data_IF_242289667321
#
_entry.id   IF_242289667321
#
_cell.length_a   1.000
_cell.length_b   1.000
_cell.length_c   1.000
_cell.angle_alpha   90.00
_cell.angle_beta   90.00
_cell.angle_gamma   90.00
#
_symmetry.space_group_name_H-M   'P 1'
#
loop_
_entity.id
_entity.type
_entity.pdbx_description
1 polymer ?
#
# COMPACT_ATOMS: atom_id res chain seq x y z
N UNK A 1 -3.06 -1.25 2.63
CA UNK A 1 -2.12 -0.14 3.65
C UNK A 1 -1.47 -1.15 4.88
N UNK A 2 -0.36 -1.47 4.26
CA UNK A 2 0.32 -2.13 5.12
C UNK A 2 0.85 -1.27 6.70
N UNK A 3 0.54 -1.92 7.55
CA UNK A 3 0.86 -1.47 8.87
C UNK A 3 -0.62 -0.07 9.91
N UNK A 4 -1.40 -0.02 8.70
CA UNK A 4 -2.67 0.46 9.02
C UNK A 4 -3.91 -0.28 8.48
N UNK A 5 -3.96 -1.60 8.31
CA UNK A 5 -4.90 -2.16 8.61
C UNK A 5 -4.80 -3.86 8.80
N UNK A 6 -5.30 -4.20 9.10
CA UNK A 6 -5.52 -5.94 9.35
C UNK A 6 -6.98 -6.88 9.37
N UNK A 7 -7.10 -8.24 9.27
CA UNK A 7 -8.20 -8.86 9.45
C UNK A 7 -9.21 -7.83 9.46
N UNK A 8 -9.70 -7.19 10.54
CA UNK A 8 -10.35 -6.01 11.36
C UNK A 8 -11.50 -5.80 10.39
N UNK A 9 -10.57 -4.65 9.78
CA UNK A 9 -11.05 -3.98 8.98
C UNK A 9 -11.57 -4.61 7.41
N UNK A 10 -10.60 -5.77 7.34
CA UNK A 10 -10.83 -6.67 5.65
C UNK A 10 -12.67 -7.06 6.14
N UNK A 11 -12.56 -7.21 7.03
CA UNK A 11 -13.80 -8.52 7.51
C UNK A 11 -14.75 -7.45 7.18
N UNK A 12 -14.75 -6.32 7.98
CA UNK A 12 -15.77 -5.16 7.95
C UNK A 12 -16.10 -4.63 6.69
N UNK A 13 -15.35 -4.56 5.68
CA UNK A 13 -15.37 -4.36 4.26
C UNK A 13 -15.59 -5.32 2.90
N UNK A 14 -16.13 -6.56 3.64
CA UNK A 14 -16.20 -7.89 3.26
C UNK A 14 -17.78 -8.20 3.72
N UNK A 15 -18.00 -7.74 4.72
CA UNK A 15 -19.16 -7.69 5.36
C UNK A 15 -20.35 -6.80 4.33
N UNK A 16 -19.86 -5.47 3.91
CA UNK A 16 -20.26 -4.64 3.58
C UNK A 16 -20.65 -4.65 2.18
N UNK A 17 -19.94 -5.58 1.32
CA UNK A 17 -20.16 -6.27 0.27
C UNK A 17 -18.90 -5.92 -0.80
N UNK A 18 -18.11 -5.30 0.13
CA UNK A 18 -16.95 -5.05 -0.89
C UNK A 18 -15.96 -6.34 -0.85
N UNK A 19 -14.45 -6.66 -1.44
CA UNK A 19 -13.21 -6.81 -1.02
C UNK A 19 -12.36 -6.42 0.07
N UNK A 20 -12.87 -7.24 0.93
CA UNK A 20 -11.69 -7.04 2.12
C UNK A 20 -10.18 -7.42 1.48
N UNK A 21 -9.36 -6.52 2.18
CA UNK A 21 -7.50 -6.92 2.22
C UNK A 21 -7.18 -6.67 2.93
N UNK A 22 -5.99 -8.39 3.11
CA UNK A 22 -5.11 -7.86 3.84
C UNK A 22 -3.54 -7.83 3.44
N UNK A 23 -3.01 -6.95 4.08
CA UNK A 23 -1.59 -6.42 3.71
C UNK A 23 -0.42 -7.01 4.13
N UNK A 24 0.01 -8.43 3.83
CA UNK A 24 1.03 -9.00 4.01
C UNK A 24 2.42 -8.83 4.14
N UNK A 25 2.76 -7.42 3.18
CA UNK A 25 3.85 -7.29 3.17
C UNK A 25 4.97 -6.89 4.02
N UNK A 26 4.21 -6.94 5.62
CA UNK A 26 5.09 -6.45 6.97
C UNK A 26 4.98 -7.65 7.59
N UNK A 27 4.56 -8.40 7.12
CA UNK A 27 3.66 -9.79 8.17
C UNK A 27 4.67 -10.87 8.29
N UNK A 28 5.49 -11.51 8.86
CA UNK A 28 5.34 -12.80 9.37
C UNK A 28 4.59 -13.85 8.39
N UNK A 29 4.78 -15.42 7.97
CA UNK A 29 3.93 -16.42 7.63
C UNK A 29 3.12 -16.56 8.58
N UNK A 30 3.68 -17.06 10.20
CA UNK A 30 2.55 -16.60 11.34
C UNK A 30 1.40 -15.78 11.11
N UNK A 31 2.38 -14.88 11.28
CA UNK A 31 0.90 -13.55 11.45
C UNK A 31 -0.06 -13.82 10.67
N UNK A 32 0.34 -14.12 9.41
CA UNK A 32 -0.32 -14.02 8.13
C UNK A 32 -1.31 -15.06 8.32
N UNK A 33 -0.83 -15.92 8.98
CA UNK A 33 -2.36 -17.38 8.98
C UNK A 33 -2.67 -17.00 9.96
N UNK A 34 -2.35 -16.31 11.31
CA UNK A 34 -3.43 -15.88 12.29
C UNK A 34 -4.23 -15.13 11.76
N UNK A 35 -3.86 -13.77 10.88
CA UNK A 35 -5.46 -12.81 10.53
C UNK A 35 -5.72 -13.77 9.90
N UNK A 36 -5.68 -14.58 8.67
CA UNK A 36 -6.38 -15.32 7.84
C UNK A 36 -7.42 -16.45 8.70
N UNK A 37 -6.41 -16.83 9.74
CA UNK A 37 -7.80 -17.91 10.75
C UNK A 37 -8.77 -16.64 11.29
N UNK A 38 -8.48 -15.53 12.02
CA UNK A 38 -9.50 -14.69 12.11
C UNK A 38 -10.79 -14.37 11.09
N UNK A 39 -10.27 -14.37 9.79
CA UNK A 39 -10.94 -13.90 9.04
C UNK A 39 -11.81 -15.01 8.46
N UNK A 40 -11.31 -16.05 8.23
CA UNK A 40 -11.78 -17.83 8.05
C UNK A 40 -13.44 -17.60 9.26
N UNK A 41 -12.69 -17.48 10.50
CA UNK A 41 -13.28 -17.78 11.63
C UNK A 41 -14.72 -16.64 11.91
N UNK A 42 -14.67 -15.45 11.39
CA UNK A 42 -15.37 -14.64 10.71
C UNK A 42 -16.43 -14.84 10.10
N UNK A 43 -16.15 -15.91 8.90
CA UNK A 43 -17.17 -15.81 7.80
C UNK A 43 -18.09 -17.55 8.62
N UNK A 44 -17.26 -18.33 9.35
CA UNK A 44 -18.25 -19.63 9.67
C UNK A 44 -19.20 -18.96 11.07
N UNK A 45 -18.85 -18.41 11.61
CA UNK A 45 -19.87 -17.67 12.63
C UNK A 45 -21.22 -16.98 11.58
N UNK A 46 -21.15 -17.22 10.64
CA UNK A 46 -22.37 -16.82 10.10
C UNK A 46 -22.71 -18.05 8.84
N UNK A 47 -23.22 -19.08 9.30
CA UNK A 47 -23.16 -20.48 8.55
C UNK A 47 -24.22 -20.26 7.48
N UNK A 48 -25.34 -19.28 7.51
CA UNK A 48 -25.75 -19.09 6.40
C UNK A 48 -25.49 -18.04 5.19
N UNK A 49 -24.38 -17.28 5.30
CA UNK A 49 -24.06 -16.08 4.61
C UNK A 49 -23.30 -16.88 3.73
N UNK A 50 -22.69 -16.52 2.36
CA UNK A 50 -21.97 -16.27 1.24
C UNK A 50 -20.67 -16.35 2.03
N UNK A 51 -19.45 -17.27 1.79
CA UNK A 51 -18.52 -16.98 1.92
C UNK A 51 -17.83 -15.97 1.15
N UNK A 52 -17.28 -15.09 2.35
CA UNK A 52 -16.82 -13.47 2.22
C UNK A 52 -15.36 -13.67 1.07
N UNK A 53 -15.43 -12.79 0.51
CA UNK A 53 -14.02 -12.87 -0.43
C UNK A 53 -12.78 -12.20 -0.05
N UNK A 54 -11.92 -12.67 0.15
CA UNK A 54 -10.70 -11.91 0.69
C UNK A 54 -9.94 -11.95 -0.01
N UNK A 55 -8.85 -10.60 -0.33
CA UNK A 55 -7.51 -10.72 -1.12
C UNK A 55 -6.44 -10.64 -0.18
N UNK A 56 -5.18 -11.25 -0.83
CA UNK A 56 -3.76 -10.82 0.38
C UNK A 56 -2.95 -10.36 -0.51
N UNK A 57 -2.48 -9.38 -0.41
CA UNK A 57 -1.56 -8.21 -0.93
C UNK A 57 0.13 -8.11 -0.66
N UNK A 58 0.70 -9.14 -1.77
CA UNK A 58 2.75 -8.98 -1.34
C UNK A 58 3.02 -7.50 -2.41
N UNK A 59 4.39 -7.73 -1.92
CA UNK A 59 5.51 -7.16 -2.54
C UNK A 59 6.08 -8.57 -3.45
N UNK A 60 6.53 -7.63 -4.92
CA UNK A 60 7.26 -8.79 -5.35
C UNK A 60 8.33 -8.17 -6.06
N UNK A 61 9.29 -7.22 -5.33
CA UNK A 61 9.77 -6.27 -5.50
C UNK A 61 11.31 -7.15 -5.51
N UNK A 62 12.49 -7.27 -6.31
CA UNK A 62 13.38 -7.81 -6.46
C UNK A 62 14.31 -7.60 -4.85
N UNK A 63 14.83 -8.53 -4.29
CA UNK A 63 15.62 -8.13 -3.14
C UNK A 63 16.66 -7.59 -4.02
N UNK A 64 17.36 -6.51 -3.20
CA UNK A 64 18.57 -5.31 -3.54
C UNK A 64 19.54 -6.03 -2.00
N UNK A 65 21.04 -5.60 -2.25
CA UNK A 65 21.94 -5.75 -1.54
C UNK A 65 21.97 -4.66 -0.80
N UNK A 66 22.35 -3.58 0.48
CA UNK A 66 22.47 -2.81 0.84
C UNK A 66 23.72 -2.08 0.43
N UNK A 67 23.86 -0.62 -0.28
CA UNK A 67 25.43 -0.03 -0.30
C UNK A 67 25.76 0.71 0.39
N UNK A 68 27.19 0.04 0.83
CA UNK A 68 27.79 0.58 2.31
C UNK A 68 28.17 2.19 1.68
N UNK A 69 28.83 2.34 0.66
CA UNK A 69 28.70 3.89 0.88
C UNK A 69 27.85 4.86 0.45
N UNK A 70 26.53 4.49 -0.52
CA UNK A 70 25.40 5.16 0.02
C UNK A 70 25.01 4.78 1.54
N UNK A 71 24.89 3.93 2.01
CA UNK A 71 24.50 4.17 3.53
C UNK A 71 25.12 4.99 4.44
N UNK A 72 26.62 5.07 4.25
CA UNK A 72 27.52 6.14 5.23
C UNK A 72 27.44 7.63 4.91
N UNK A 73 26.99 8.03 3.55
CA UNK A 73 26.38 8.93 3.00
C UNK A 73 25.53 9.34 3.70
N UNK A 74 24.58 8.51 3.74
CA UNK A 74 22.85 8.96 4.02
C UNK A 74 22.89 9.31 5.79
N UNK A 75 23.45 8.29 6.43
CA UNK A 75 23.96 8.68 7.71
C UNK A 75 25.01 10.13 7.80
N UNK A 76 25.50 10.64 6.98
CA UNK A 76 26.07 11.90 7.35
C UNK A 76 24.61 12.93 7.04
N UNK A 77 23.75 12.72 6.48
CA UNK A 77 23.16 13.51 5.89
C UNK A 77 21.78 13.34 7.07
N UNK A 78 21.72 12.31 8.13
CA UNK A 78 21.01 12.14 9.57
C UNK A 78 21.41 12.69 10.33
N UNK A 79 22.73 12.55 10.09
CA UNK A 79 23.46 12.65 11.42
C UNK A 79 22.84 14.35 12.16
N UNK A 80 22.71 15.89 11.95
CA UNK A 80 22.40 16.61 12.59
C UNK A 80 20.72 15.80 13.28
N UNK A 81 19.74 15.62 12.58
CA UNK A 81 18.99 14.80 13.76
C UNK A 81 18.57 13.93 14.56
N UNK A 82 20.16 12.78 14.35
CA UNK A 82 20.55 11.88 15.50
C UNK A 82 20.80 12.82 16.65
N UNK A 83 21.98 13.94 16.36
CA UNK A 83 22.58 14.48 17.67
C UNK A 83 21.51 15.15 18.71
N UNK A 84 19.95 16.16 17.31
CA UNK A 84 18.89 16.57 18.08
C UNK A 84 18.26 15.66 18.72
N UNK A 85 17.80 14.15 18.71
CA UNK A 85 17.25 13.36 19.09
C UNK A 85 17.81 12.57 20.53
N UNK A 86 19.61 12.66 20.23
CA UNK A 86 20.43 12.03 21.20
C UNK A 86 20.13 10.51 20.82
N UNK A 87 20.47 10.77 19.48
CA UNK A 87 20.52 8.61 19.05
C UNK A 87 21.82 8.31 18.65
N UNK A 88 22.40 7.39 19.18
CA UNK A 88 23.62 6.93 18.26
C UNK A 88 23.28 5.78 17.50
N UNK A 89 23.79 6.26 16.31
CA UNK A 89 23.38 5.71 15.10
C UNK A 89 24.41 4.47 15.03
N UNK A 90 25.47 4.21 15.63
CA UNK A 90 26.45 2.94 16.21
C UNK A 90 25.78 1.53 16.84
N UNK A 91 24.01 1.81 17.75
CA UNK A 91 23.46 1.15 18.01
C UNK A 91 22.20 0.90 17.33
N UNK A 92 22.16 1.45 16.13
CA UNK A 92 20.85 0.96 15.28
C UNK A 92 20.83 -0.46 14.38
N UNK A 93 20.26 -1.19 14.96
CA UNK A 93 20.12 -2.55 14.38
C UNK A 93 19.03 -2.76 13.23
N UNK A 94 19.64 -3.50 12.27
CA UNK A 94 18.62 -3.79 10.72
C UNK A 94 17.34 -4.23 11.64
N UNK A 95 16.63 -3.67 11.29
CA UNK A 95 14.53 -3.95 11.82
C UNK A 95 14.74 -5.00 10.81
N UNK A 96 13.22 -5.76 11.03
CA UNK A 96 12.37 -6.30 10.18
C UNK A 96 12.03 -5.56 8.80
N UNK A 97 12.15 -6.18 8.11
CA UNK A 97 12.98 -5.69 6.36
C UNK A 97 11.22 -6.33 5.70
N UNK A 98 11.41 -4.93 4.99
CA UNK A 98 9.88 -5.45 3.48
C UNK A 98 10.54 -6.31 2.93
N UNK A 99 10.31 -7.82 3.32
CA UNK A 99 10.52 -9.02 2.19
C UNK A 99 9.55 -9.43 1.33
N UNK A 100 10.10 -9.60 -0.01
CA UNK A 100 9.09 -10.03 -1.29
C UNK A 100 8.84 -11.14 -0.83
N UNK A 101 7.69 -11.20 -1.88
CA UNK A 101 6.96 -12.52 -1.56
C UNK A 101 7.83 -14.10 -2.08
N UNK A 102 8.07 -14.81 -1.01
CA UNK A 102 8.48 -16.28 -0.67
C UNK A 102 7.72 -17.17 -0.58
N UNK A 103 8.84 -18.19 -0.76
CA UNK A 103 7.78 -19.86 -0.57
C UNK A 103 7.30 -20.08 0.22
N UNK A 104 7.59 -19.21 1.76
CA UNK A 104 6.62 -19.57 2.63
C UNK A 104 5.58 -18.79 3.01
N UNK A 105 5.80 -17.11 1.76
CA UNK A 105 4.48 -17.20 2.19
C UNK A 105 3.44 -17.69 1.26
N UNK A 106 3.84 -18.34 0.11
CA UNK A 106 3.24 -19.62 -1.16
C UNK A 106 2.58 -20.47 -0.26
N UNK A 107 3.37 -21.10 0.90
CA UNK A 107 2.56 -21.91 1.80
C UNK A 107 1.52 -22.03 2.39
N UNK A 108 1.64 -20.49 2.90
CA UNK A 108 0.53 -19.53 3.59
C UNK A 108 -0.95 -19.38 2.71
N UNK A 109 -0.57 -19.04 1.36
CA UNK A 109 -1.29 -18.90 0.44
C UNK A 109 -1.81 -20.45 -0.18
N UNK A 110 -1.23 -21.40 -0.62
CA UNK A 110 -1.60 -22.45 -0.85
C UNK A 110 -2.47 -23.37 0.55
N UNK A 111 -1.99 -23.28 1.32
CA UNK A 111 -3.03 -23.61 3.17
C UNK A 111 -4.30 -23.08 3.08
N UNK A 112 -4.65 -21.57 2.75
CA UNK A 112 -5.56 -20.83 3.21
C UNK A 112 -6.65 -20.83 1.74
N UNK A 113 -5.72 -20.57 0.14
CA UNK A 113 -6.60 -20.75 -0.82
C UNK A 113 -7.41 -19.28 -0.82
N UNK A 114 -6.87 -18.08 -0.24
CA UNK A 114 -7.48 -16.78 -0.66
C UNK A 114 -8.20 -16.62 -2.10
N UNK A 115 -9.38 -16.16 -2.06
CA UNK A 115 -9.98 -15.88 -3.44
C UNK A 115 -9.57 -15.04 -4.51
N UNK A 116 -8.62 -13.79 -4.13
CA UNK A 116 -7.62 -13.02 -4.71
C UNK A 116 -6.72 -13.25 -4.21
N UNK A 117 -5.13 -12.69 -4.97
CA UNK A 117 -3.50 -12.36 -4.18
C UNK A 117 -3.57 -11.50 -5.34
N UNK A 118 -3.09 -10.49 -4.66
CA UNK A 118 -3.07 -8.61 -5.40
C UNK A 118 -1.24 -8.98 -4.99
N UNK A 119 -0.36 -8.56 -5.74
CA UNK A 119 1.26 -7.42 -6.41
C UNK A 119 0.72 -6.47 -6.28
N UNK A 120 2.27 -5.57 -5.73
CA UNK A 120 2.63 -4.61 -5.86
C UNK A 120 4.17 -4.82 -6.32
N UNK A 121 5.01 -3.90 -7.17
CA UNK A 121 5.98 -3.85 -7.75
C UNK A 121 5.80 -5.12 -8.13
N UNK A 122 5.16 -5.04 -9.54
CA UNK A 122 4.95 -6.43 -10.57
C UNK A 122 4.63 -7.46 -10.00
N UNK A 123 5.70 -8.81 -10.63
CA UNK A 123 5.59 -10.09 -10.11
C UNK A 123 5.99 -10.89 -9.59
N UNK A 124 6.10 -11.64 -8.85
CA UNK A 124 6.94 -12.59 -8.46
C UNK A 124 7.42 -13.49 -8.97
N UNK A 125 8.80 -14.49 -8.72
CA UNK A 125 9.16 -15.27 -9.62
C UNK A 125 8.33 -16.34 -10.41
N UNK A 126 8.59 -16.62 -11.48
CA UNK A 126 7.40 -17.64 -12.26
C UNK A 126 6.75 -18.94 -11.22
N UNK A 127 8.15 -19.01 -10.96
CA UNK A 127 7.52 -20.74 -10.08
C UNK A 127 6.71 -20.90 -8.52
N UNK A 128 6.60 -19.54 -7.79
CA UNK A 128 6.06 -18.85 -7.08
C UNK A 128 4.48 -18.57 -7.28
N UNK A 129 4.30 -17.67 -8.48
CA UNK A 129 3.06 -17.03 -9.53
C UNK A 129 2.21 -18.71 -9.65
N UNK A 130 3.29 -18.90 -10.38
CA UNK A 130 2.55 -20.59 -10.97
C UNK A 130 1.67 -21.18 -9.78
N UNK A 131 2.47 -21.40 -8.21
CA UNK A 131 1.97 -22.29 -7.23
C UNK A 131 0.77 -21.20 -6.96
N UNK A 132 0.56 -19.68 -6.73
CA UNK A 132 -0.51 -19.14 -6.78
C UNK A 132 -1.52 -19.34 -7.50
N UNK A 133 -0.96 -19.57 -8.73
CA UNK A 133 -2.32 -19.67 -9.83
C UNK A 133 -2.86 -21.13 -9.29
N UNK A 134 -1.89 -22.31 -9.12
CA UNK A 134 -2.37 -23.35 -8.84
C UNK A 134 -3.20 -23.67 -7.91
N UNK A 135 -3.45 -22.56 -7.00
CA UNK A 135 -4.70 -22.46 -5.58
C UNK A 135 -5.98 -22.08 -6.42
N UNK A 136 -6.20 -21.96 -7.01
CA UNK A 136 -7.46 -21.16 -8.40
C UNK A 136 -7.55 -19.65 -7.76
N UNK A 137 -6.62 -18.89 -6.94
CA UNK A 137 -6.78 -17.43 -6.64
C UNK A 137 -6.74 -16.71 -8.26
N UNK A 138 -7.25 -15.60 -8.11
CA UNK A 138 -7.72 -14.60 -8.89
C UNK A 138 -6.42 -13.59 -8.53
N UNK A 139 -5.32 -13.71 -9.65
CA UNK A 139 -4.17 -12.91 -9.58
C UNK A 139 -4.41 -11.27 -10.18
N UNK A 140 -4.11 -10.37 -9.16
CA UNK A 140 -4.42 -8.89 -9.71
C UNK A 140 -3.27 -8.30 -9.51
N UNK A 141 -2.27 -7.50 -9.98
CA UNK A 141 -1.11 -6.40 -9.96
C UNK A 141 -1.74 -4.83 -9.96
N UNK A 142 -0.84 -4.40 -10.29
CA UNK A 142 -0.44 -2.83 -9.52
C UNK A 142 0.13 -2.57 -11.19
N UNK A 143 -0.61 -1.38 -11.30
CA UNK A 143 0.11 -0.82 -12.82
C UNK A 143 0.15 0.98 -12.58
N UNK A 144 1.19 1.29 -12.87
CA UNK A 144 1.85 2.78 -12.55
C UNK A 144 1.68 3.05 -14.20
N UNK A 145 1.89 2.52 -15.68
CA UNK A 145 2.17 2.91 -16.67
C UNK A 145 1.04 2.04 -17.27
N UNK A 146 0.72 2.70 -18.48
CA UNK A 146 0.21 1.81 -19.92
C UNK A 146 0.90 0.52 -19.88
N UNK A 147 2.52 0.81 -20.30
CA UNK A 147 3.41 -0.62 -20.74
C UNK A 147 3.30 -1.38 -19.44
N UNK A 148 4.00 -1.39 -18.64
CA UNK A 148 3.16 -1.96 -17.39
C UNK A 148 1.99 -2.83 -17.22
N UNK A 149 0.90 -2.17 -17.59
CA UNK A 149 -0.25 -3.06 -17.69
C UNK A 149 -0.56 -3.75 -18.67
N UNK A 150 0.36 -3.33 -19.64
CA UNK A 150 0.22 -4.58 -21.05
C UNK A 150 0.90 -5.83 -20.42
N UNK A 151 2.16 -5.20 -19.61
CA UNK A 151 3.21 -6.77 -19.47
C UNK A 151 2.67 -7.53 -18.51
N UNK A 152 1.74 -6.96 -17.92
CA UNK A 152 0.71 -7.71 -16.72
C UNK A 152 -0.22 -8.78 -17.46
N UNK A 153 -1.03 -8.07 -18.42
CA UNK A 153 -1.62 -8.45 -19.10
C UNK A 153 -1.17 -9.82 -19.60
N UNK A 154 0.13 -9.68 -20.43
CA UNK A 154 1.37 -10.61 -20.79
C UNK A 154 1.65 -11.91 -19.80
N UNK A 155 1.61 -11.19 -18.49
CA UNK A 155 2.25 -13.10 -17.72
C UNK A 155 1.04 -13.22 -17.14
N UNK A 156 -0.21 -13.18 -17.97
CA UNK A 156 -1.55 -13.48 -17.64
C UNK A 156 -1.86 -13.42 -16.34
N UNK A 157 -1.73 -12.34 -15.46
CA UNK A 157 -2.86 -12.05 -14.15
C UNK A 157 -4.22 -11.54 -15.05
N UNK A 158 -5.38 -11.57 -13.64
CA UNK A 158 -6.93 -11.75 -13.82
C UNK A 158 -7.58 -10.08 -13.97
N UNK A 159 -6.94 -8.83 -13.48
CA UNK A 159 -7.00 -7.77 -13.14
C UNK A 159 -5.58 -6.83 -13.08
N UNK A 160 -6.07 -5.43 -13.38
CA UNK A 160 -5.12 -4.72 -13.14
C UNK A 160 -5.40 -3.40 -12.20
N UNK A 161 -4.87 -2.92 -11.71
CA UNK A 161 -5.16 -2.13 -10.36
C UNK A 161 -4.00 -1.02 -11.33
N UNK A 162 -4.67 0.11 -12.23
CA UNK A 162 -4.61 1.29 -12.76
C UNK A 162 -4.13 2.67 -11.05
N UNK A 163 -3.00 2.58 -10.73
CA UNK A 163 -1.97 3.35 -9.90
C UNK A 163 -1.61 4.84 -10.16
N UNK A 164 -3.42 5.89 -10.32
CA UNK A 164 -2.88 7.10 -10.47
C UNK A 164 -2.26 7.49 -9.89
N UNK A 165 -1.57 8.89 -9.97
CA UNK A 165 -0.52 9.35 -9.21
C UNK A 165 -0.77 9.92 -7.74
N UNK A 166 -2.42 10.46 -7.83
CA UNK A 166 -3.20 10.85 -6.47
C UNK A 166 -2.87 9.57 -5.23
N UNK A 167 -2.73 8.09 -6.00
CA UNK A 167 -2.48 7.13 -4.85
C UNK A 167 -1.48 7.30 -3.52
N UNK A 168 -1.91 7.10 -2.48
CA UNK A 168 -1.22 7.54 -1.13
C UNK A 168 -0.50 6.24 -1.38
N UNK A 169 0.85 6.23 -0.38
CA UNK A 169 1.78 4.90 0.26
C UNK A 169 2.38 4.69 -1.26
N UNK A 170 3.34 3.34 -1.54
CA UNK A 170 4.54 3.40 -2.43
C UNK A 170 3.97 3.03 -4.18
N UNK A 171 4.48 4.05 -4.80
CA UNK A 171 4.63 4.06 -6.14
C UNK A 171 4.66 2.41 -7.01
N UNK A 172 3.44 1.64 -7.54
CA UNK A 172 3.44 0.28 -7.86
C UNK A 172 4.56 0.14 -8.70
N UNK A 173 4.95 1.12 -9.63
CA UNK A 173 6.03 1.21 -10.69
C UNK A 173 7.51 -0.22 -10.76
N UNK A 174 7.46 -0.58 -11.29
CA UNK A 174 8.23 -1.90 -11.64
C UNK A 174 9.07 -2.27 -13.06
N UNK A 175 8.84 -1.70 -13.71
CA UNK A 175 9.39 -1.72 -15.37
C UNK A 175 10.67 -0.19 -15.63
N UNK A 176 10.33 1.08 -14.58
CA UNK A 176 10.89 1.94 -14.87
C UNK A 176 10.99 2.82 -13.81
N UNK A 177 12.00 3.82 -13.30
CA UNK A 177 11.65 4.39 -12.22
C UNK A 177 11.67 6.17 -12.41
N UNK A 178 11.42 6.28 -13.75
CA UNK A 178 11.18 7.34 -14.45
C UNK A 178 9.86 8.14 -13.53
N UNK A 179 9.78 8.92 -12.49
CA UNK A 179 8.41 9.33 -12.33
C UNK A 179 7.45 9.90 -13.10
N UNK A 180 8.60 10.82 -14.22
CA UNK A 180 7.66 11.50 -15.10
C UNK A 180 7.41 10.85 -16.12
N UNK A 181 7.12 9.83 -15.98
CA UNK A 181 6.30 8.56 -16.87
C UNK A 181 4.99 8.46 -16.06
N UNK A 182 4.57 8.79 -14.85
CA UNK A 182 3.60 8.16 -14.52
C UNK A 182 2.60 9.62 -14.72
N UNK A 183 0.98 9.35 -14.50
CA UNK A 183 0.05 9.76 -14.70
C UNK A 183 -1.05 9.73 -13.29
N UNK A 184 -1.98 11.13 -13.33
CA UNK A 184 -3.12 10.93 -12.73
C UNK A 184 -4.00 10.07 -12.96
N UNK A 185 -5.22 9.69 -12.24
CA UNK A 185 -5.83 8.70 -12.42
C UNK A 185 -6.64 8.93 -13.99
N UNK A 186 -7.15 9.66 -13.58
CA UNK A 186 -7.88 10.52 -15.11
C UNK A 186 -7.39 10.25 -16.33
N UNK A 187 -6.07 10.37 -16.73
CA UNK A 187 -5.28 10.37 -18.12
C UNK A 187 -4.55 8.67 -17.73
N UNK A 188 -4.39 8.50 -16.90
CA UNK A 188 -4.00 6.76 -17.18
C UNK A 188 -4.94 5.86 -16.72
N UNK A 189 -6.16 5.98 -16.52
CA UNK A 189 -7.13 4.53 -16.60
C UNK A 189 -7.94 4.52 -17.94
N UNK A 190 -8.25 5.26 -18.68
CA UNK A 190 -8.51 5.43 -19.81
C UNK A 190 -7.76 4.76 -21.14
N UNK A 191 -6.43 5.12 -20.88
CA UNK A 191 -5.63 4.34 -21.55
C UNK A 191 -5.23 3.28 -21.67
N UNK A 192 -5.17 2.59 -20.16
CA UNK A 192 -4.77 1.48 -19.88
C UNK A 192 -5.86 0.61 -20.22
N UNK A 193 -7.13 1.09 -19.98
CA UNK A 193 -8.42 0.00 -20.52
C UNK A 193 -8.58 -0.36 -21.82
N UNK A 194 -8.00 0.93 -22.46
CA UNK A 194 -7.79 0.78 -24.12
C UNK A 194 -6.75 -0.01 -24.44
N UNK A 195 -5.83 -0.13 -23.59
CA UNK A 195 -4.86 -1.17 -24.08
C UNK A 195 -4.45 -2.09 -23.66
N UNK A 196 -5.48 -2.86 -23.08
CA UNK A 196 -5.93 -4.08 -22.37
C UNK A 196 -7.03 -5.03 -22.55
N UNK A 197 -7.28 -5.74 -22.14
CA UNK A 197 -8.71 -6.97 -22.62
C UNK A 197 -9.04 -7.11 -20.91
N UNK A 198 -8.26 -7.09 -20.24
CA UNK A 198 -8.90 -7.70 -19.10
C UNK A 198 -9.44 -6.67 -17.96
N UNK A 199 -9.91 -7.05 -16.65
CA UNK A 199 -10.58 -6.10 -16.06
C UNK A 199 -9.43 -4.98 -15.65
N UNK A 200 -9.96 -2.96 -15.22
CA UNK A 200 -8.72 -2.94 -14.57
C UNK A 200 -9.56 -1.67 -13.46
N UNK A 201 -8.94 -1.85 -12.09
CA UNK A 201 -9.55 -1.46 -10.99
C UNK A 201 -9.02 -0.23 -11.00
N UNK A 202 -9.58 1.01 -10.81
CA UNK A 202 -9.14 2.27 -10.54
C UNK A 202 -8.57 2.75 -9.09
N UNK A 203 -7.36 3.28 -8.87
CA UNK A 203 -7.07 3.74 -7.50
C UNK A 203 -6.31 4.82 -7.65
N UNK A 204 -6.57 5.51 -6.86
CA UNK A 204 -5.82 7.26 -6.39
C UNK A 204 -7.08 8.10 -6.70
N UNK A 205 -7.14 8.70 -5.58
CA UNK A 205 -7.89 9.97 -5.51
C UNK A 205 -9.82 9.55 -4.85
N UNK A 206 -9.67 8.77 -4.99
CA UNK A 206 -11.13 8.07 -5.08
C UNK A 206 -11.51 7.50 -3.56
N UNK A 207 -12.25 8.51 -3.27
CA UNK A 207 -13.37 8.73 -1.96
C UNK A 207 -14.56 9.19 -1.53
N UNK A 208 -15.10 8.94 -2.80
CA UNK A 208 -16.81 9.24 -2.82
C UNK A 208 -17.18 8.79 -3.76
N UNK A 209 -19.16 8.27 -3.71
CA UNK A 209 -19.91 7.83 -4.59
C UNK A 209 -19.92 8.76 -5.98
N UNK A 210 -19.44 9.79 -6.05
CA UNK A 210 -19.37 10.55 -7.87
C UNK A 210 -17.89 10.06 -7.95
N UNK A 211 -17.07 10.48 -6.89
CA UNK A 211 -15.57 9.78 -7.75
C UNK A 211 -15.35 8.44 -8.44
N UNK A 212 -16.31 7.36 -7.81
CA UNK A 212 -16.35 5.79 -8.18
C UNK A 212 -17.58 5.95 -9.66
N UNK A 213 -18.42 6.99 -9.45
CA UNK A 213 -18.63 7.05 -10.81
C UNK A 213 -18.27 7.28 -11.87
N UNK A 214 -17.53 8.83 -11.55
CA UNK A 214 -16.51 8.97 -12.40
C UNK A 214 -15.74 7.95 -13.35
N UNK A 215 -15.35 7.36 -12.55
CA UNK A 215 -13.70 5.77 -12.36
C UNK A 215 -14.72 4.99 -13.46
N UNK A 216 -15.85 4.53 -13.22
CA UNK A 216 -16.52 3.72 -14.44
C UNK A 216 -17.05 4.16 -15.10
N UNK A 217 -17.19 5.54 -15.19
CA UNK A 217 -17.79 6.33 -16.70
C UNK A 217 -16.38 6.15 -17.36
N UNK A 218 -15.25 6.40 -16.96
CA UNK A 218 -13.65 6.23 -17.36
C UNK A 218 -13.36 4.52 -18.16
N UNK A 219 -14.19 3.63 -17.63
CA UNK A 219 -14.62 2.18 -17.95
C UNK A 219 -13.93 1.19 -16.97
N UNK A 220 -13.52 1.47 -15.65
CA UNK A 220 -12.69 0.75 -14.55
C UNK A 220 -14.39 -0.19 -14.33
N UNK A 221 -14.08 -1.31 -14.43
CA UNK A 221 -14.35 -2.37 -13.26
C UNK A 221 -14.79 -2.57 -11.91
N UNK A 222 -13.98 -1.79 -11.87
CA UNK A 222 -14.09 -1.56 -10.13
C UNK A 222 -13.12 -0.50 -9.43
N UNK A 223 -12.83 0.32 -8.31
CA UNK A 223 -12.31 0.70 -7.25
C UNK A 223 -11.64 0.47 -6.30
N UNK A 224 -10.36 0.66 -6.18
CA UNK A 224 -9.41 0.50 -5.08
C UNK A 224 -9.38 1.54 -4.21
N UNK A 225 -9.90 1.82 -3.16
CA UNK A 225 -10.25 3.02 -2.25
C UNK A 225 -8.79 2.56 -0.83
N UNK A 226 -8.36 3.46 -0.83
CA UNK A 226 -7.18 3.22 0.96
C UNK A 226 -7.52 4.40 1.89
N UNK A 227 -6.87 5.50 1.33
CA UNK A 227 -7.07 6.83 2.67
C UNK A 227 -8.41 7.10 2.95
N UNK A 228 -8.92 6.96 2.40
CA UNK A 228 -10.77 7.16 2.91
C UNK A 228 -11.17 5.97 4.28
N UNK A 229 -9.85 4.90 3.90
CA UNK A 229 -10.31 4.17 5.06
C UNK A 229 -9.60 4.49 6.24
N UNK A 230 -8.73 5.09 6.40
CA UNK A 230 -7.75 5.44 7.35
C UNK A 230 -7.82 6.03 8.58
N UNK A 231 -9.39 6.69 8.89
CA UNK A 231 -9.97 7.13 9.86
C UNK A 231 -11.35 6.14 10.57
N UNK A 232 -11.13 4.95 9.30
CA UNK A 232 -12.11 4.17 10.29
C UNK A 232 -11.84 3.74 11.96
N UNK A 233 -12.87 2.85 12.19
CA UNK A 233 -12.97 2.44 13.81
C UNK A 233 -11.60 1.03 13.79
N UNK A 234 -12.04 0.09 12.26
CA UNK A 234 -11.00 -0.91 12.53
C UNK A 234 -9.66 -0.80 12.17
N UNK A 235 -9.31 0.41 11.82
CA UNK A 235 -7.94 0.98 10.98
C UNK A 235 -6.86 1.10 12.27
N UNK A 236 -5.96 0.49 12.11
CA UNK A 236 -4.48 0.79 12.75
C UNK A 236 -3.86 1.64 12.51
N UNK A 237 -4.80 2.78 12.24
CA UNK A 237 -4.10 4.01 12.09
C UNK A 237 -3.76 4.85 13.62
N UNK A 238 -2.31 5.38 13.54
CA UNK A 238 -1.69 5.55 14.68
C UNK A 238 -2.55 6.90 14.86
N UNK A 239 -2.45 7.76 16.62
CA UNK A 239 -3.33 8.62 17.09
C UNK A 239 -2.71 9.91 16.63
N UNK A 240 -1.34 9.68 16.21
CA UNK A 240 -0.51 10.69 15.74
C UNK A 240 -1.09 11.00 13.69
N UNK A 241 -0.80 9.85 12.82
CA UNK A 241 -1.15 9.99 12.12
C UNK A 241 -3.02 10.46 11.69
N UNK A 242 -3.77 10.01 12.74
CA UNK A 242 -5.34 10.59 12.28
C UNK A 242 -5.41 11.63 12.95
N UNK A 243 -4.47 12.57 13.81
CA UNK A 243 -4.69 13.75 13.81
C UNK A 243 -4.16 14.72 12.51
N UNK A 244 -2.99 14.05 12.03
CA UNK A 244 -2.85 14.43 10.83
C UNK A 244 -3.27 14.70 9.68
N UNK A 245 -4.02 13.36 9.49
CA UNK A 245 -5.13 13.54 8.46
C UNK A 245 -6.58 14.43 8.99
N UNK A 246 -6.75 14.34 10.02
CA UNK A 246 -7.46 15.66 10.31
C UNK A 246 -6.68 17.00 10.25
N UNK A 247 -6.26 17.59 9.97
CA UNK A 247 -5.29 18.98 9.90
C UNK A 247 -5.80 19.68 8.75
N UNK A 248 -5.05 20.43 8.53
CA UNK A 248 -4.79 21.24 7.33
C UNK A 248 -4.10 20.54 7.07
N UNK A 249 -3.03 20.39 7.31
CA UNK A 249 -1.07 19.86 6.90
C UNK A 249 -2.03 18.31 6.06
N UNK A 250 -3.02 18.12 6.47
CA UNK A 250 -3.40 16.63 4.98
C UNK A 250 -3.55 17.37 3.84
N UNK A 251 -3.96 18.32 3.44
CA UNK A 251 -4.27 19.29 2.09
C UNK A 251 -2.84 18.86 1.52
N UNK A 252 -1.56 18.50 1.56
CA UNK A 252 -0.09 18.73 1.47
C UNK A 252 0.37 17.56 1.76
N UNK A 253 0.51 16.59 0.25
CA UNK A 253 0.64 15.74 -0.29
C UNK A 253 1.83 15.68 -0.97
N UNK A 254 2.77 15.03 -0.62
CA UNK A 254 4.09 14.70 -1.68
C UNK A 254 4.90 13.32 -2.19
N UNK A 255 5.12 13.18 -2.84
CA UNK A 255 6.10 11.91 -3.18
C UNK A 255 7.06 11.92 -2.41
N UNK A 256 7.84 10.60 -1.66
CA UNK A 256 8.96 10.76 -1.19
C UNK A 256 9.86 9.47 -1.01
N UNK A 257 11.28 9.68 -1.14
CA UNK A 257 11.48 7.87 -0.91
C UNK A 257 12.81 8.13 -0.06
N UNK A 258 12.74 9.10 0.81
CA UNK A 258 13.21 9.26 2.20
C UNK A 258 12.78 7.99 3.54
N UNK A 259 11.58 7.73 3.34
CA UNK A 259 11.60 6.53 4.05
C UNK A 259 11.38 5.00 4.13
N UNK A 260 11.74 4.79 3.16
CA UNK A 260 11.95 3.80 2.03
C UNK A 260 12.88 3.26 1.32
N UNK A 261 13.49 4.40 0.83
CA UNK A 261 14.05 4.15 -0.54
C UNK A 261 13.55 4.09 -2.05
N UNK A 262 11.82 4.16 -1.71
CA UNK A 262 11.28 4.21 -2.62
C UNK A 262 10.00 4.87 -3.06
N UNK A 263 9.71 5.31 -4.14
CA UNK A 263 8.60 6.43 -3.78
C UNK A 263 7.52 6.35 -3.20
N UNK A 264 6.97 7.12 -2.92
CA UNK A 264 5.65 6.84 -1.79
C UNK A 264 5.03 7.77 -1.37
N UNK A 265 3.80 8.08 -1.74
CA UNK A 265 2.99 10.07 -1.53
C UNK A 265 2.37 9.71 0.26
N UNK A 266 3.00 10.75 0.61
CA UNK A 266 2.28 11.25 2.49
C UNK A 266 1.98 12.40 2.49
N UNK A 267 2.01 12.72 3.66
CA UNK A 267 1.47 14.10 4.25
C UNK A 267 2.56 14.54 4.60
N UNK A 268 3.21 16.00 3.85
CA UNK A 268 4.30 16.71 4.06
C UNK A 268 4.48 16.96 5.57
N UNK A 269 5.90 16.32 5.74
CA UNK A 269 6.54 16.91 7.20
C UNK A 269 7.40 17.49 7.56
N UNK A 270 8.12 17.62 8.45
CA UNK A 270 9.42 18.13 9.22
C UNK A 270 10.61 17.50 7.26
N UNK A 271 11.32 16.62 8.19
CA UNK A 271 12.27 16.00 7.12
C UNK A 271 11.81 15.60 5.55
N UNK A 272 10.35 16.18 5.34
CA UNK A 272 10.22 16.24 3.59
C UNK A 272 10.73 17.47 3.13
N UNK A 273 10.28 18.44 4.25
CA UNK A 273 10.88 20.10 3.73
C UNK A 273 12.48 20.69 3.66
N UNK A 274 12.56 19.93 4.68
CA UNK A 274 14.85 20.28 5.16
C UNK A 274 15.02 19.48 4.37
N UNK A 275 14.69 18.43 3.85
CA UNK A 275 15.71 17.53 3.05
C UNK A 275 15.35 17.46 1.60
N UNK A 276 14.11 18.12 1.48
CA UNK A 276 13.63 17.86 -0.39
C UNK A 276 12.57 16.48 -0.36
N UNK A 277 11.67 16.22 -1.11
CA UNK A 277 10.93 15.32 -0.44
C UNK A 277 11.44 13.94 -1.78
N UNK A 278 12.10 14.14 -2.37
CA UNK A 278 12.81 13.41 -3.55
C UNK A 278 14.43 13.57 -3.75
N UNK A 279 15.43 12.30 -3.64
CA UNK A 279 16.51 12.26 -3.25
C UNK A 279 17.38 11.21 -3.68
N UNK A 280 18.44 11.44 -4.74
CA UNK A 280 18.92 10.45 -5.30
C UNK A 280 20.30 9.55 -4.72
N UNK A 281 20.40 9.80 -2.66
CA UNK A 281 21.73 9.38 -2.18
C UNK A 281 20.98 8.76 -1.21
N UNK A 282 19.39 8.07 -1.03
CA UNK A 282 18.77 7.86 0.04
C UNK A 282 19.27 6.19 -0.27
N UNK A 283 19.27 5.58 0.35
CA UNK A 283 19.19 3.97 0.34
C UNK A 283 18.56 3.29 -0.62
N UNK A 284 18.80 2.56 -1.15
CA UNK A 284 17.78 1.91 -2.12
C UNK A 284 16.79 0.88 -1.16
N UNK A 285 15.41 0.83 -1.57
CA UNK A 285 14.42 -0.09 -0.92
C UNK A 285 14.83 -1.56 -0.94
N UNK A 286 14.29 -1.95 0.30
CA UNK A 286 14.09 -1.55 1.55
C UNK A 286 14.62 -0.61 2.68
N UNK A 287 15.76 -0.56 2.30
CA UNK A 287 17.35 -0.08 3.34
C UNK A 287 17.17 1.05 4.07
N UNK A 288 16.68 2.64 3.55
CA UNK A 288 16.35 3.57 3.92
C UNK A 288 16.08 3.21 5.43
N UNK A 289 14.77 2.89 5.33
CA UNK A 289 13.51 2.35 6.58
C UNK A 289 14.84 2.05 7.69
N UNK A 290 15.59 1.29 7.82
CA UNK A 290 16.22 1.06 8.78
C UNK A 290 16.90 2.35 9.64
N UNK A 291 17.68 3.43 8.91
CA UNK A 291 18.30 4.34 9.41
C UNK A 291 17.12 5.52 9.71
N UNK A 292 16.08 5.71 9.16
CA UNK A 292 15.14 6.80 9.52
C UNK A 292 14.51 6.41 10.89
N UNK A 293 13.83 4.69 10.66
CA UNK A 293 12.97 4.00 12.40
C UNK A 293 13.80 4.52 13.06
N UNK A 294 14.88 5.06 13.82
CA UNK A 294 14.97 5.47 14.93
C UNK A 294 14.74 6.92 15.23
N UNK A 295 14.65 7.32 14.53
CA UNK A 295 14.07 9.30 14.38
C UNK A 295 12.91 9.04 14.55
N UNK A 296 12.05 8.23 13.52
CA UNK A 296 10.78 8.21 13.99
C UNK A 296 10.30 7.62 15.44
N UNK A 297 10.89 6.88 15.62
CA UNK A 297 10.42 5.84 17.17
C UNK A 297 10.54 7.00 18.44
N UNK A 298 11.66 8.03 18.56
CA UNK A 298 12.05 8.99 19.21
C UNK A 298 10.79 9.73 19.01
N UNK A 299 10.49 10.72 17.81
CA UNK A 299 9.98 11.84 17.95
C UNK A 299 8.49 11.18 18.06
N UNK A 300 8.03 10.05 17.93
CA UNK A 300 6.48 9.85 18.09
C UNK A 300 6.30 9.34 19.37
N UNK A 301 7.50 9.10 20.31
CA UNK A 301 7.30 9.67 21.72
C UNK A 301 7.28 10.53 22.32
N UNK A 302 7.88 11.94 21.78
CA UNK A 302 7.65 13.29 21.92
C UNK A 302 6.22 14.02 21.91
N UNK A 303 5.06 13.16 20.59
CA UNK A 303 4.39 13.74 19.95
C UNK A 303 4.57 13.93 18.83
N UNK A 304 5.81 14.01 18.24
CA UNK A 304 5.97 15.29 16.94
C UNK A 304 5.67 13.39 15.91
N UNK A 305 5.61 14.17 14.47
CA UNK A 305 5.22 13.53 13.40
C UNK A 305 6.53 13.49 12.50
N UNK A 306 7.70 14.22 12.11
CA UNK A 306 8.46 14.99 11.73
C UNK A 306 9.87 13.84 10.74
N UNK A 307 9.09 12.95 11.27
CA UNK A 307 10.23 11.47 10.84
C UNK A 307 8.50 10.23 10.50
N UNK A 308 7.80 10.59 10.72
CA UNK A 308 6.51 9.15 10.53
C UNK A 308 6.06 9.73 8.93
N UNK A 309 6.24 8.30 8.05
CA UNK A 309 5.84 8.01 6.88
C UNK A 309 3.95 8.12 7.13
N UNK A 310 3.74 9.57 7.07
CA UNK A 310 2.34 9.66 7.23
C UNK A 310 1.38 9.42 5.81
N UNK A 311 1.51 8.00 5.10
CA UNK A 311 0.96 7.39 4.07
C UNK A 311 -0.59 8.54 3.47
N UNK A 312 -0.96 8.99 2.70
CA UNK A 312 -1.73 9.67 2.28
C UNK A 312 -2.00 9.67 0.83
N UNK A 313 -2.66 9.69 0.00
CA UNK A 313 -3.47 9.91 -1.32
C UNK A 313 -3.70 11.47 -1.34
N UNK A 314 -3.65 11.89 -2.07
CA UNK A 314 -4.49 13.19 -2.31
C UNK A 314 -5.82 13.93 -2.05
N UNK A 315 -6.45 13.38 -1.79
CA UNK A 315 -7.68 13.38 -1.57
C UNK A 315 -8.26 12.72 0.09
N UNK A 316 -7.43 13.71 0.81
CA UNK A 316 -7.62 13.20 2.00
C UNK A 316 -8.93 13.91 2.74
N UNK A 317 -9.68 14.80 2.24
CA UNK A 317 -11.37 15.43 2.55
C UNK A 317 -11.98 14.28 2.84
N UNK A 318 -12.21 13.21 1.77
CA UNK A 318 -12.47 11.82 2.16
C UNK A 318 -12.39 11.03 3.22
N UNK A 319 -11.14 10.91 4.00
CA UNK A 319 -11.33 10.64 5.14
C UNK A 319 -12.41 11.06 6.42
N UNK A 320 -12.95 9.81 6.65
CA UNK A 320 -14.15 10.04 7.79
C UNK A 320 -14.15 9.12 9.07
N UNK A 321 -14.07 9.45 10.11
CA UNK A 321 -14.32 8.98 11.50
C UNK A 321 -15.40 8.40 11.56
N UNK A 322 -15.78 6.99 11.13
CA UNK A 322 -16.93 5.95 11.15
C UNK A 322 -16.73 4.35 11.07
N UNK A 323 -16.95 3.50 10.95
CA UNK A 323 -17.35 2.07 10.76
C UNK A 323 -16.57 1.42 9.47
N UNK A 324 -15.79 0.74 8.88
CA UNK A 324 -15.40 0.61 7.56
C UNK A 324 -16.73 0.06 7.15
N UNK A 325 -17.34 -0.79 8.00
CA UNK A 325 -18.59 -1.05 7.41
C UNK A 325 -19.34 -0.19 6.78
N UNK A 326 -20.02 0.70 7.42
CA UNK A 326 -21.04 2.08 6.97
C UNK A 326 -20.59 2.62 5.94
N UNK A 327 -18.87 3.09 5.70
CA UNK A 327 -18.57 3.76 4.54
C UNK A 327 -18.47 2.78 3.49
N UNK A 328 -18.21 1.91 3.53
CA UNK A 328 -18.18 0.69 2.35
C UNK A 328 -19.97 0.92 1.92
N UNK A 329 -20.32 0.56 2.79
CA UNK A 329 -22.12 0.63 2.44
C UNK A 329 -22.37 1.91 1.45
N UNK A 330 -22.35 3.39 2.24
CA UNK A 330 -22.19 4.63 0.84
C UNK A 330 -21.52 4.46 -0.54
N UNK A 331 -20.34 3.98 -0.43
CA UNK A 331 -19.50 4.01 -1.35
C UNK A 331 -20.14 3.20 -2.31
N UNK A 332 -20.83 1.94 -1.80
CA UNK A 332 -21.15 0.46 -3.03
C UNK A 332 -22.50 1.51 -3.45
N UNK A 333 -23.41 2.27 -3.28
CA UNK A 333 -24.66 2.93 -3.76
C UNK A 333 -24.23 3.72 -4.76
N UNK A 334 -21.95 3.72 -5.44
CA UNK A 334 -21.62 4.22 -6.53
C UNK A 334 -22.85 3.31 -7.83
N UNK A 335 -22.65 2.02 -7.05
CA UNK A 335 -23.30 0.49 -8.57
C UNK A 335 -24.61 0.46 -8.58
N UNK A 336 -25.62 1.26 -7.41
CA UNK A 336 -26.71 1.02 -7.86
C UNK A 336 -27.75 2.15 -8.76
#
# INVERSE_FOLDING_TARGET
MAGAQDERLAIAVARAGGLGSIPAAMLTPEQLSEQLSRFKASNDAYAHAPTLPVNVNFFAHHATEADTEQTEHWLTVLTPYYDELGINPQEIQSGASRAPFSATMADVVEHFKPQVVSFHFGLPETTLLQRVKATGARIISSATTVREAVWLEQQGVDAIIAQGLEAGGHRGHFLSNDLSEQMGIFALLPQIVTAVRIPVIAAGGIATVDGIRAAMSLGAAGVQIGTAYLLCDEANTTPLHRAALQSETAQHTALTNLFSGRPARGIVNRVMRELGSIRNDVPSFPHASTWIAPLRTVAEKQGLTDFTPLWAGQNTQGCQSMGAFDLTQQLIQAFN
#
